data_IF_790641745732
#
_entry.id   IF_790641745732
#
_cell.length_a   1.000
_cell.length_b   1.000
_cell.length_c   1.000
_cell.angle_alpha   90.00
_cell.angle_beta   90.00
_cell.angle_gamma   90.00
#
_symmetry.space_group_name_H-M   'P 1'
#
loop_
_entity.id
_entity.type
_entity.pdbx_description
1 polymer ?
#
# COMPACT_ATOMS: atom_id res chain seq x y z
N UNK A 1 -11.14 37.30 18.72
CA UNK A 1 -9.45 36.46 18.95
C UNK A 1 -8.66 37.08 18.05
N UNK A 2 -7.68 37.48 18.59
CA UNK A 2 -6.68 38.48 17.64
C UNK A 2 -5.62 37.74 17.11
N UNK A 3 -5.59 37.88 15.61
CA UNK A 3 -5.03 37.76 14.31
C UNK A 3 -3.64 37.55 14.94
N UNK A 4 -3.39 36.73 15.28
CA UNK A 4 -1.69 35.68 15.52
C UNK A 4 -0.95 36.53 13.70
N UNK A 5 -0.06 37.43 13.93
CA UNK A 5 0.61 37.44 12.66
C UNK A 5 1.59 36.50 12.71
N UNK A 6 1.82 36.41 11.14
CA UNK A 6 2.73 35.37 10.76
C UNK A 6 4.40 35.54 11.27
N UNK A 7 4.75 34.65 11.88
CA UNK A 7 6.13 35.17 12.21
C UNK A 7 7.07 35.73 11.31
N UNK A 8 7.15 37.19 10.96
CA UNK A 8 8.13 36.98 10.37
C UNK A 8 9.39 36.99 10.66
N UNK A 9 10.47 36.74 9.69
CA UNK A 9 12.07 35.89 10.37
C UNK A 9 12.58 37.34 11.08
N UNK A 10 12.40 36.91 12.46
CA UNK A 10 13.27 37.83 13.64
C UNK A 10 14.67 37.52 13.48
N UNK A 11 15.27 38.27 13.57
CA UNK A 11 16.67 38.83 13.91
C UNK A 11 17.89 37.66 13.63
N UNK A 12 18.63 37.54 13.16
CA UNK A 12 20.37 37.21 12.73
C UNK A 12 20.23 36.56 14.38
N UNK A 13 20.79 35.30 14.32
CA UNK A 13 21.12 34.46 15.64
C UNK A 13 22.53 33.98 14.67
N UNK A 14 23.32 34.49 15.43
CA UNK A 14 24.83 34.48 14.92
C UNK A 14 25.23 32.37 15.11
N UNK A 15 25.15 32.33 13.76
CA UNK A 15 25.82 31.09 13.69
C UNK A 15 27.31 30.85 13.69
N UNK A 16 27.24 29.30 14.58
CA UNK A 16 29.02 29.55 14.93
C UNK A 16 29.54 28.79 13.73
N UNK A 17 30.57 29.74 13.73
CA UNK A 17 31.63 29.65 12.43
C UNK A 17 31.99 28.09 12.22
N UNK A 18 31.03 27.88 11.20
CA UNK A 18 31.15 26.16 11.11
C UNK A 18 30.74 26.24 9.22
N UNK A 19 31.26 26.12 8.04
CA UNK A 19 31.60 26.48 7.16
C UNK A 19 30.33 25.91 6.43
N UNK A 20 29.39 27.01 6.11
CA UNK A 20 28.37 27.55 5.25
C UNK A 20 28.59 27.28 3.82
N UNK A 21 28.37 26.18 2.71
CA UNK A 21 28.43 26.51 1.46
C UNK A 21 27.06 27.34 0.93
N UNK A 22 27.18 28.18 0.44
CA UNK A 22 26.35 28.85 -0.24
C UNK A 22 24.79 29.45 -0.17
N UNK A 23 24.15 27.53 0.35
CA UNK A 23 22.92 27.61 0.40
C UNK A 23 22.27 27.52 1.97
N UNK A 24 22.93 27.93 2.74
CA UNK A 24 22.18 27.77 4.60
C UNK A 24 22.20 26.72 5.14
N UNK A 25 22.82 25.59 4.85
CA UNK A 25 22.89 24.29 5.70
C UNK A 25 24.19 24.02 5.75
N UNK A 26 24.04 23.44 7.31
CA UNK A 26 25.16 22.82 7.56
C UNK A 26 25.58 21.76 7.28
N UNK A 27 26.70 21.24 7.75
CA UNK A 27 27.28 19.67 6.99
C UNK A 27 27.09 18.46 7.68
N UNK A 28 25.84 18.61 8.79
CA UNK A 28 25.15 17.75 9.24
C UNK A 28 23.82 17.67 8.94
N UNK A 29 22.96 18.52 8.33
CA UNK A 29 22.01 18.92 7.21
C UNK A 29 22.11 18.37 5.93
N UNK A 30 23.28 18.51 5.30
CA UNK A 30 23.73 17.91 3.76
C UNK A 30 23.94 16.51 4.43
N UNK A 31 24.51 16.28 4.98
CA UNK A 31 24.40 14.61 5.58
C UNK A 31 23.07 13.67 5.46
N UNK A 32 22.20 14.34 6.64
CA UNK A 32 21.44 13.84 6.92
C UNK A 32 20.42 14.19 5.39
N UNK A 33 19.97 15.28 4.46
CA UNK A 33 19.56 15.12 3.50
C UNK A 33 19.82 14.46 2.01
N UNK A 34 21.26 14.09 2.30
CA UNK A 34 21.53 13.14 1.40
C UNK A 34 21.30 11.70 1.83
N UNK A 35 20.97 11.45 3.29
CA UNK A 35 20.69 9.80 3.22
C UNK A 35 19.66 9.72 3.12
N UNK A 36 18.67 10.94 3.25
CA UNK A 36 16.87 10.97 2.84
C UNK A 36 17.13 10.77 1.69
N UNK A 37 17.50 11.26 0.45
CA UNK A 37 17.78 10.94 -0.74
C UNK A 37 18.03 9.56 -1.13
N UNK A 38 18.93 9.04 -0.30
CA UNK A 38 19.17 7.72 -1.05
C UNK A 38 18.00 6.54 -0.29
N UNK A 39 17.44 7.27 0.58
CA UNK A 39 16.14 6.57 1.34
C UNK A 39 15.56 6.18 0.40
N UNK A 40 14.86 7.61 -0.28
CA UNK A 40 14.19 8.00 -0.83
C UNK A 40 13.93 7.60 -2.60
N UNK A 41 15.67 7.26 -3.11
CA UNK A 41 16.12 6.60 -3.93
C UNK A 41 15.81 4.96 -4.03
N UNK A 42 16.15 4.46 -3.29
CA UNK A 42 16.10 2.86 -2.63
C UNK A 42 14.66 2.65 -2.69
N UNK A 43 13.47 3.36 -2.50
CA UNK A 43 12.21 3.03 -2.27
C UNK A 43 11.63 2.97 -3.61
N UNK A 44 12.04 3.84 -4.34
CA UNK A 44 11.72 3.75 -5.49
C UNK A 44 12.70 2.23 -6.58
N UNK A 45 13.41 2.05 -5.88
CA UNK A 45 13.85 0.58 -6.59
C UNK A 45 13.52 -0.41 -6.29
N UNK A 46 12.99 -0.54 -5.19
CA UNK A 46 12.29 -1.25 -4.73
C UNK A 46 11.49 -2.08 -4.95
N UNK A 47 10.10 -0.61 -4.85
CA UNK A 47 8.56 -0.90 -5.85
C UNK A 47 8.76 -1.76 -6.44
N UNK A 48 9.08 -1.89 -7.89
CA UNK A 48 8.63 -2.95 -8.59
C UNK A 48 8.54 -4.27 -8.16
N UNK A 49 9.19 -4.74 -7.27
CA UNK A 49 9.95 -6.16 -6.51
C UNK A 49 9.09 -6.51 -5.78
N UNK A 50 8.36 -5.77 -5.04
CA UNK A 50 7.14 -5.48 -3.83
C UNK A 50 6.27 -5.77 -4.81
N UNK A 51 6.01 -4.93 -6.03
CA UNK A 51 4.60 -5.58 -6.55
C UNK A 51 4.54 -6.62 -7.35
N UNK A 52 5.95 -7.38 -7.73
CA UNK A 52 6.15 -8.03 -8.70
C UNK A 52 5.72 -9.20 -7.10
N UNK A 53 6.40 -9.16 -6.04
CA UNK A 53 6.07 -10.75 -5.41
C UNK A 53 4.42 -10.51 -4.62
N UNK A 54 3.95 -9.46 -4.31
CA UNK A 54 2.68 -9.66 -4.52
C UNK A 54 1.76 -10.06 -4.95
N UNK A 55 2.30 -9.61 -6.75
CA UNK A 55 1.30 -10.07 -7.81
C UNK A 55 1.58 -11.71 -7.94
N UNK A 56 3.22 -12.24 -7.04
CA UNK A 56 3.34 -13.74 -7.68
C UNK A 56 2.38 -14.14 -6.07
N UNK A 57 2.47 -13.53 -4.78
CA UNK A 57 1.80 -14.00 -3.90
C UNK A 57 0.18 -14.26 -4.31
N UNK A 58 -0.71 -13.54 -4.92
CA UNK A 58 -1.60 -13.54 -5.04
C UNK A 58 -1.88 -15.09 -6.37
N UNK A 59 -1.04 -15.51 -6.85
CA UNK A 59 -1.15 -16.12 -8.52
C UNK A 59 -0.49 -17.43 -7.69
N UNK A 60 -0.21 -17.22 -6.69
CA UNK A 60 0.36 -18.36 -6.39
C UNK A 60 -0.90 -19.23 -5.23
N UNK A 61 -2.07 -18.29 -4.63
CA UNK A 61 -3.03 -18.33 -3.70
C UNK A 61 -4.42 -18.93 -4.69
N UNK A 62 -4.10 -18.42 -6.07
CA UNK A 62 -5.16 -18.79 -7.31
C UNK A 62 -5.16 -20.04 -7.55
N UNK A 63 -3.28 -20.20 -7.87
CA UNK A 63 -3.36 -21.28 -8.63
C UNK A 63 -3.45 -22.43 -7.80
N UNK A 64 -2.84 -22.36 -6.04
CA UNK A 64 -3.36 -23.62 -5.61
C UNK A 64 -4.75 -23.54 -5.12
N UNK A 65 -5.52 -22.85 -4.91
CA UNK A 65 -6.95 -23.32 -4.89
C UNK A 65 -7.52 -23.92 -6.29
N UNK A 66 -7.30 -23.32 -7.50
CA UNK A 66 -8.23 -23.77 -8.79
C UNK A 66 -7.31 -25.36 -9.12
N UNK A 67 -5.98 -25.52 -8.45
CA UNK A 67 -5.54 -26.72 -9.00
C UNK A 67 -5.83 -28.20 -7.96
N UNK A 68 -5.70 -27.67 -6.65
CA UNK A 68 -5.71 -28.75 -5.58
C UNK A 68 -7.38 -28.80 -5.11
N UNK A 69 -7.71 -27.60 -4.56
CA UNK A 69 -9.00 -27.69 -3.60
C UNK A 69 -10.44 -27.64 -4.68
N UNK A 70 -10.08 -26.93 -5.70
CA UNK A 70 -11.33 -26.71 -6.52
C UNK A 70 -11.96 -28.39 -6.70
N UNK A 71 -10.64 -29.27 -7.64
CA UNK A 71 -11.08 -31.13 -8.17
C UNK A 71 -11.41 -31.43 -6.81
N UNK A 72 -11.06 -31.38 -5.74
CA UNK A 72 -11.90 -32.05 -4.52
C UNK A 72 -12.70 -31.64 -4.26
N UNK A 73 -13.27 -30.37 -4.13
CA UNK A 73 -14.16 -29.88 -4.05
C UNK A 73 -15.37 -30.96 -4.71
N UNK A 74 -15.08 -30.67 -6.29
CA UNK A 74 -15.85 -31.44 -7.53
C UNK A 74 -16.23 -32.65 -7.34
N UNK A 75 -15.31 -33.84 -6.61
CA UNK A 75 -15.38 -35.17 -6.19
C UNK A 75 -16.18 -35.48 -5.03
N UNK A 76 -15.89 -34.68 -4.36
CA UNK A 76 -17.29 -35.08 -3.13
C UNK A 76 -18.31 -34.09 -2.85
N UNK A 77 -18.62 -32.78 -3.43
CA UNK A 77 -19.54 -32.18 -3.24
C UNK A 77 -20.14 -31.93 -4.67
N UNK A 78 -19.37 -32.56 -5.61
CA UNK A 78 -20.44 -32.60 -6.84
C UNK A 78 -19.96 -30.84 -7.55
N UNK A 79 -20.59 -31.07 -9.32
CA UNK A 79 -20.38 -29.93 -9.90
C UNK A 79 -20.71 -28.75 -10.03
N UNK A 80 -22.27 -28.51 -9.24
CA UNK A 80 -22.48 -26.95 -8.95
C UNK A 80 -21.95 -26.81 -7.67
N UNK A 81 -21.36 -26.95 -6.59
CA UNK A 81 -21.12 -26.22 -5.63
C UNK A 81 -19.23 -26.21 -5.86
N UNK A 82 -18.88 -26.54 -6.86
CA UNK A 82 -17.63 -26.44 -7.89
C UNK A 82 -17.55 -25.13 -8.36
N UNK A 83 -18.40 -25.35 -9.02
CA UNK A 83 -18.70 -24.24 -10.06
C UNK A 83 -19.14 -22.40 -9.34
N UNK A 84 -20.20 -22.73 -7.75
CA UNK A 84 -20.38 -21.64 -6.84
C UNK A 84 -18.82 -21.11 -6.24
N UNK A 85 -17.75 -21.68 -5.88
CA UNK A 85 -16.86 -21.57 -5.48
C UNK A 85 -16.23 -21.33 -6.28
N UNK A 86 -15.78 -21.47 -7.55
CA UNK A 86 -14.85 -20.80 -8.69
C UNK A 86 -15.89 -19.75 -9.38
N UNK A 87 -16.86 -19.18 -9.13
CA UNK A 87 -17.30 -17.79 -9.40
C UNK A 87 -17.51 -16.88 -8.25
N UNK A 88 -17.16 -17.52 -6.96
CA UNK A 88 -16.59 -16.56 -6.03
C UNK A 88 -15.67 -16.09 -6.02
N UNK A 89 -14.57 -17.04 -6.10
CA UNK A 89 -13.14 -16.82 -6.09
C UNK A 89 -12.81 -15.95 -7.22
N UNK A 90 -13.77 -16.18 -8.42
CA UNK A 90 -13.30 -14.87 -9.36
C UNK A 90 -13.06 -13.47 -9.05
N UNK A 91 -14.34 -13.60 -8.28
CA UNK A 91 -15.09 -11.96 -8.00
C UNK A 91 -14.15 -11.59 -7.18
N UNK A 92 -13.75 -11.91 -6.37
CA UNK A 92 -12.69 -11.92 -5.18
C UNK A 92 -11.61 -11.51 -5.64
N UNK A 93 -11.10 -12.16 -6.83
CA UNK A 93 -9.92 -11.91 -7.41
C UNK A 93 -10.40 -10.67 -8.58
N UNK A 94 -11.47 -10.99 -9.16
CA UNK A 94 -11.77 -9.35 -9.72
C UNK A 94 -11.42 -8.40 -9.00
N UNK A 95 -12.14 -8.23 -7.63
CA UNK A 95 -11.82 -6.76 -6.92
C UNK A 95 -10.87 -6.51 -6.31
N UNK A 96 -9.92 -7.84 -6.01
CA UNK A 96 -8.92 -7.39 -5.56
C UNK A 96 -7.63 -6.37 -6.32
N UNK A 97 -7.79 -7.36 -7.60
CA UNK A 97 -6.66 -6.37 -8.81
C UNK A 97 -7.91 -4.70 -9.16
N UNK A 98 -8.82 -5.42 -9.20
CA UNK A 98 -9.38 -3.86 -9.94
C UNK A 98 -8.84 -2.74 -8.60
N UNK A 99 -9.34 -3.09 -7.57
CA UNK A 99 -8.96 -1.89 -6.78
C UNK A 99 -7.83 -1.70 -6.71
N UNK A 100 -7.05 -2.86 -6.55
CA UNK A 100 -5.11 -2.50 -6.94
C UNK A 100 -4.38 -1.72 -8.22
N UNK A 101 -5.50 -1.87 -9.24
CA UNK A 101 -4.90 -0.74 -10.53
C UNK A 101 -5.48 0.51 -10.35
N UNK A 102 -6.51 0.42 -9.49
CA UNK A 102 -6.89 2.00 -9.41
C UNK A 102 -6.33 2.78 -8.29
N UNK A 103 -6.00 1.99 -7.20
CA UNK A 103 -5.10 2.65 -6.12
C UNK A 103 -3.80 2.85 -7.00
N UNK A 104 -2.98 1.70 -7.59
CA UNK A 104 -1.79 2.41 -8.15
C UNK A 104 -1.42 3.73 -8.94
N UNK A 105 -2.68 3.44 -9.71
CA UNK A 105 -3.08 4.44 -11.30
C UNK A 105 -3.74 5.23 -11.43
N UNK A 106 -4.33 5.44 -9.90
CA UNK A 106 -5.28 7.18 -10.17
C UNK A 106 -4.25 7.85 -9.70
N UNK A 107 -4.54 9.17 -9.50
CA UNK A 107 -3.45 10.43 -9.15
C UNK A 107 -4.22 10.25 -7.63
N UNK A 108 -3.19 10.24 -6.55
CA UNK A 108 -3.85 10.87 -5.02
C UNK A 108 -4.35 11.83 -4.97
N UNK A 109 -4.04 12.49 -5.75
CA UNK A 109 -4.84 14.43 -5.56
C UNK A 109 -3.64 15.03 -5.11
N UNK A 110 -3.35 16.23 -6.46
CA UNK A 110 -2.60 17.11 -6.01
C UNK A 110 -2.60 18.42 -5.22
N UNK A 111 -2.12 19.23 -5.26
CA UNK A 111 -2.28 21.05 -4.68
C UNK A 111 -2.19 21.60 -5.87
N UNK A 112 -2.27 21.18 -6.99
CA UNK A 112 -2.18 21.53 -8.35
C UNK A 112 -3.62 21.40 -8.74
N UNK A 113 -4.24 20.26 -8.79
CA UNK A 113 -5.52 20.37 -9.06
C UNK A 113 -6.97 21.12 -8.31
N UNK A 114 -6.10 21.22 -6.80
CA UNK A 114 -7.01 22.37 -6.13
C UNK A 114 -7.12 23.43 -6.89
N UNK A 115 -6.12 24.25 -7.51
CA UNK A 115 -5.86 25.79 -7.48
C UNK A 115 -6.86 26.68 -7.86
N UNK A 116 -7.92 26.01 -8.31
CA UNK A 116 -9.15 26.96 -9.58
C UNK A 116 -10.13 26.60 -8.11
N UNK A 117 -9.78 25.56 -7.48
CA UNK A 117 -10.77 26.00 -6.60
C UNK A 117 -10.74 26.30 -5.12
N UNK A 118 -9.38 26.51 -4.79
CA UNK A 118 -8.31 27.10 -3.49
C UNK A 118 -8.77 28.56 -3.44
N UNK A 119 -9.31 29.41 -4.51
CA UNK A 119 -9.29 30.55 -4.43
C UNK A 119 -10.26 30.60 -3.68
N UNK A 120 -11.32 29.91 -3.18
CA UNK A 120 -12.88 30.49 -2.39
C UNK A 120 -12.45 30.24 -1.41
N UNK A 121 -11.51 28.51 -0.78
CA UNK A 121 -11.47 28.16 0.35
C UNK A 121 -10.08 28.72 1.04
N UNK A 122 -9.53 29.24 0.59
CA UNK A 122 -8.28 30.31 1.34
C UNK A 122 -8.56 30.90 2.37
N UNK A 123 -9.82 31.72 2.07
CA UNK A 123 -10.58 32.50 2.91
C UNK A 123 -11.03 32.19 4.34
N UNK A 124 -11.13 30.79 3.80
CA UNK A 124 -11.85 29.78 5.01
C UNK A 124 -11.24 29.41 5.95
N UNK A 125 -10.00 28.63 5.27
CA UNK A 125 -8.72 27.91 6.67
C UNK A 125 -7.21 28.56 6.39
N UNK A 126 -6.37 27.88 7.42
CA UNK A 126 -5.44 28.50 7.57
C UNK A 126 -4.26 27.68 6.10
N UNK A 127 -3.64 28.28 5.43
CA UNK A 127 -2.97 27.38 4.65
C UNK A 127 -1.73 27.73 4.97
N UNK A 128 -0.83 26.59 4.88
CA UNK A 128 0.96 26.42 5.28
C UNK A 128 1.63 26.56 4.08
N UNK A 129 2.14 26.94 3.95
CA UNK A 129 3.46 26.94 2.81
C UNK A 129 4.03 25.64 2.82
N UNK A 130 4.82 24.87 1.86
CA UNK A 130 5.39 24.42 1.34
C UNK A 130 6.79 24.80 0.76
N UNK A 131 7.74 24.67 1.47
CA UNK A 131 9.27 24.81 1.17
C UNK A 131 9.77 24.71 -0.01
N UNK A 132 9.44 23.19 -0.33
CA UNK A 132 10.40 22.16 -1.07
C UNK A 132 9.53 22.53 -2.82
N UNK A 133 7.92 22.60 -2.65
CA UNK A 133 6.90 23.21 -3.68
C UNK A 133 7.56 24.19 -4.01
N UNK A 134 7.34 25.17 -3.21
CA UNK A 134 7.22 26.52 -3.15
C UNK A 134 5.97 27.07 -3.85
N UNK A 135 5.13 26.48 -2.88
CA UNK A 135 2.99 26.99 -3.10
C UNK A 135 2.32 27.01 -1.88
N UNK A 136 1.05 27.40 -1.98
CA UNK A 136 0.21 27.17 -0.79
C UNK A 136 0.18 25.50 -0.56
N UNK A 137 0.03 25.20 0.64
CA UNK A 137 0.37 23.98 1.12
C UNK A 137 -1.77 23.40 1.20
N UNK A 138 -2.62 23.42 0.79
CA UNK A 138 -4.10 23.50 1.85
C UNK A 138 -4.13 22.21 2.91
N UNK A 139 -5.02 22.93 3.94
CA UNK A 139 -5.26 21.55 4.81
C UNK A 139 -5.21 20.67 4.49
N UNK A 140 -4.83 19.59 5.51
CA UNK A 140 -4.34 17.84 5.87
C UNK A 140 -3.43 17.42 4.62
N UNK A 141 -3.07 18.17 3.53
CA UNK A 141 -1.84 17.61 2.79
C UNK A 141 -0.91 17.65 3.35
N UNK A 142 -0.14 16.62 3.08
CA UNK A 142 2.01 16.66 2.86
C UNK A 142 2.63 16.12 1.99
N UNK A 143 3.70 17.01 2.14
CA UNK A 143 4.21 16.82 0.89
C UNK A 143 5.20 15.28 0.80
N UNK A 144 5.21 14.32 0.34
CA UNK A 144 5.79 13.32 -0.15
C UNK A 144 7.39 13.86 -0.48
N UNK A 145 8.51 13.84 0.08
CA UNK A 145 9.60 13.44 -0.82
C UNK A 145 10.08 12.14 -1.69
N UNK A 146 9.55 10.83 -1.40
CA UNK A 146 9.45 10.21 -2.42
C UNK A 146 8.55 10.59 -4.15
N UNK A 147 7.68 10.62 -3.67
CA UNK A 147 6.54 11.69 -5.07
C UNK A 147 7.19 12.85 -5.54
N UNK A 148 8.55 13.58 -4.72
CA UNK A 148 8.32 15.15 -4.86
C UNK A 148 7.27 16.09 -5.06
N UNK A 149 5.85 15.91 -4.51
CA UNK A 149 4.88 16.84 -4.61
C UNK A 149 3.76 16.56 -3.00
N UNK A 150 2.86 18.09 -3.29
CA UNK A 150 2.08 17.76 -2.08
C UNK A 150 0.66 16.78 -2.28
N UNK A 151 0.54 15.78 -1.63
CA UNK A 151 -0.36 15.23 -2.08
C UNK A 151 -1.55 15.52 -1.13
N UNK A 152 -3.07 15.87 -1.26
CA UNK A 152 -4.21 15.54 -0.59
C UNK A 152 -4.17 15.00 0.06
N UNK A 153 -4.87 15.48 1.51
CA UNK A 153 -5.25 14.07 2.18
C UNK A 153 -4.66 13.37 2.62
N UNK A 154 -2.97 13.51 2.36
CA UNK A 154 -2.09 12.43 2.24
C UNK A 154 -2.20 11.75 3.75
N UNK A 155 -2.22 10.26 3.25
CA UNK A 155 -2.07 8.95 3.83
C UNK A 155 -0.71 8.77 4.24
N UNK A 156 0.20 7.99 3.37
CA UNK A 156 1.01 7.76 3.36
C UNK A 156 1.45 7.59 1.70
N UNK A 157 3.06 7.44 1.81
CA UNK A 157 3.98 6.43 0.20
C UNK A 157 3.40 5.48 0.32
N UNK A 158 2.77 4.14 -0.38
CA UNK A 158 2.61 3.04 -0.30
C UNK A 158 3.46 2.49 -1.25
N UNK A 159 4.56 1.48 -0.87
CA UNK A 159 5.34 0.88 -1.75
C UNK A 159 4.95 -0.07 -2.50
N UNK A 160 4.01 -0.58 -2.01
CA UNK A 160 3.28 -1.92 -2.71
C UNK A 160 1.94 -1.13 -3.52
N UNK A 161 1.99 0.08 -3.95
CA UNK A 161 1.19 0.52 -5.04
C UNK A 161 1.59 1.42 -6.18
N UNK A 162 3.28 1.67 -5.68
CA UNK A 162 4.35 2.80 -6.04
C UNK A 162 3.35 3.70 -6.11
N UNK A 163 3.16 4.59 -5.41
CA UNK A 163 1.86 5.62 -5.56
C UNK A 163 1.60 5.92 -3.73
N UNK A 164 0.86 7.50 -3.41
CA UNK A 164 0.81 8.02 -2.47
C UNK A 164 -0.36 7.23 -2.50
N UNK A 165 -0.72 7.22 -1.05
CA UNK A 165 -2.59 7.32 -0.59
C UNK A 165 -2.69 8.28 0.08
N UNK A 166 -3.63 9.10 -1.21
CA UNK A 166 -4.31 10.27 -0.90
C UNK A 166 -5.85 10.31 -0.98
N UNK A 167 -6.43 11.46 -0.86
CA UNK A 167 -7.50 12.06 -0.99
C UNK A 167 -8.93 10.91 -2.38
N UNK A 168 -7.52 10.88 -3.45
CA UNK A 168 -8.77 10.44 -4.85
C UNK A 168 -8.57 8.55 -4.95
N UNK A 169 -7.45 8.49 -4.43
CA UNK A 169 -7.30 6.98 -4.11
C UNK A 169 -7.38 6.13 -3.19
N UNK A 170 -7.89 6.85 -1.81
CA UNK A 170 -7.87 6.09 -0.48
C UNK A 170 -9.25 5.40 -0.44
N UNK A 171 -10.56 5.04 -0.97
CA UNK A 171 -11.22 4.50 -1.69
C UNK A 171 -10.85 3.29 -2.17
N UNK A 172 -10.09 3.29 -3.07
CA UNK A 172 -9.69 1.86 -3.51
C UNK A 172 -8.67 1.25 -2.62
N UNK A 173 -7.50 1.94 -1.89
CA UNK A 173 -6.77 1.21 -1.22
C UNK A 173 -7.47 0.61 -0.03
N UNK A 174 -8.78 1.45 0.85
CA UNK A 174 -9.07 0.10 1.62
C UNK A 174 -10.03 -0.85 1.11
N UNK A 175 -10.81 -0.47 -0.36
CA UNK A 175 -11.14 -1.59 -0.36
C UNK A 175 -10.49 -2.57 -1.39
N UNK A 176 -9.09 -2.60 -1.74
CA UNK A 176 -7.64 -3.26 -1.92
C UNK A 176 -7.80 -4.37 -0.31
N UNK A 177 -7.18 -3.55 0.34
CA UNK A 177 -7.53 -4.53 1.80
C UNK A 177 -8.21 -5.36 2.31
N UNK A 178 -9.38 -4.65 2.27
CA UNK A 178 -10.63 -5.41 2.89
C UNK A 178 -10.86 -6.44 1.82
N UNK A 179 -10.85 -6.56 0.32
CA UNK A 179 -11.05 -7.94 -0.97
C UNK A 179 -10.01 -8.78 -0.35
N UNK A 180 -8.63 -7.76 -0.33
CA UNK A 180 -7.23 -9.11 -0.17
C UNK A 180 -7.54 -9.90 1.60
N UNK A 181 -8.60 -9.61 2.24
CA UNK A 181 -8.16 -10.32 3.79
C UNK A 181 -9.90 -11.15 3.61
N UNK A 182 -10.65 -10.65 2.89
CA UNK A 182 -11.83 -11.08 2.40
C UNK A 182 -11.49 -12.82 1.94
N UNK A 183 -10.60 -12.27 0.95
CA UNK A 183 -10.40 -13.22 -0.07
C UNK A 183 -9.78 -14.29 0.65
N UNK A 184 -8.38 -14.05 1.52
CA UNK A 184 -7.70 -14.90 2.07
C UNK A 184 -8.19 -15.71 3.59
N UNK A 185 -8.99 -14.61 3.91
CA UNK A 185 -9.72 -15.53 4.70
C UNK A 185 -10.69 -16.61 4.52
N UNK A 186 -11.60 -16.67 2.91
CA UNK A 186 -12.11 -17.15 2.34
C UNK A 186 -11.20 -18.83 2.23
N UNK A 187 -10.32 -18.53 1.43
CA UNK A 187 -9.11 -19.52 1.22
C UNK A 187 -9.06 -20.62 1.97
N UNK A 188 -8.42 -19.57 3.24
CA UNK A 188 -8.30 -20.21 4.43
C UNK A 188 -8.95 -21.33 4.99
N UNK A 189 -10.26 -20.40 4.96
CA UNK A 189 -11.52 -21.80 5.89
C UNK A 189 -11.79 -22.85 4.86
N UNK A 190 -11.20 -22.83 3.33
CA UNK A 190 -11.85 -23.69 2.70
C UNK A 190 -10.78 -24.84 2.45
N UNK A 191 -9.24 -24.38 2.34
CA UNK A 191 -8.54 -25.28 3.27
C UNK A 191 -8.32 -26.08 4.35
N UNK A 192 -8.97 -25.18 5.39
CA UNK A 192 -9.47 -26.19 6.66
C UNK A 192 -10.08 -26.75 6.78
N UNK A 193 -11.58 -26.76 5.71
CA UNK A 193 -12.52 -27.65 5.72
C UNK A 193 -12.49 -29.02 4.63
N UNK A 194 -11.67 -28.24 3.40
CA UNK A 194 -11.28 -29.69 2.88
C UNK A 194 -10.07 -30.56 3.08
N UNK A 195 -9.34 -30.51 3.41
CA UNK A 195 -7.72 -30.68 3.82
C UNK A 195 -7.51 -31.67 4.72
N UNK A 196 -8.68 -31.34 6.01
CA UNK A 196 -8.10 -32.60 7.13
C UNK A 196 -8.54 -34.21 6.79
N UNK A 197 -9.78 -34.15 5.66
CA UNK A 197 -9.73 -35.62 5.37
C UNK A 197 -8.48 -36.59 4.81
N UNK A 198 -7.84 -35.17 3.53
CA UNK A 198 -6.74 -36.03 3.06
C UNK A 198 -5.65 -36.08 3.74
N UNK A 199 -5.14 -35.86 4.78
CA UNK A 199 -4.30 -35.74 5.80
C UNK A 199 -4.50 -37.03 6.78
N UNK A 200 -5.66 -37.11 6.54
CA UNK A 200 -6.39 -38.55 7.60
C UNK A 200 -6.44 -39.70 6.53
N UNK A 201 -6.60 -39.73 4.92
CA UNK A 201 -6.69 -40.80 4.34
C UNK A 201 -5.05 -40.85 3.91
N UNK A 202 -4.19 -39.85 4.09
CA UNK A 202 -3.03 -40.11 3.75
C UNK A 202 -2.18 -40.78 4.85
N UNK A 203 -2.50 -40.26 6.08
CA UNK A 203 -1.81 -41.01 7.57
C UNK A 203 -2.66 -42.19 7.51
N UNK A 204 -3.39 -42.63 7.06
CA UNK A 204 -3.98 -43.76 6.99
C UNK A 204 -3.03 -45.03 5.89
N UNK A 205 -2.95 -44.19 4.72
CA UNK A 205 -1.77 -45.12 3.54
C UNK A 205 -0.48 -45.04 3.94
N UNK A 206 0.22 -44.29 4.57
CA UNK A 206 1.60 -44.34 5.76
C UNK A 206 1.25 -45.49 6.47
N UNK A 207 0.44 -45.82 7.80
CA UNK A 207 0.42 -46.47 8.16
C UNK A 207 0.02 -47.80 7.84
N UNK A 208 -0.43 -48.21 6.56
CA UNK A 208 -0.97 -49.04 5.85
C UNK A 208 0.66 -49.72 4.80
N UNK A 209 1.22 -48.41 4.58
CA UNK A 209 2.50 -48.84 3.92
C UNK A 209 3.41 -49.54 4.72
N UNK A 210 3.38 -48.96 6.26
CA UNK A 210 4.29 -49.73 7.15
C UNK A 210 5.61 -48.20 7.41
N UNK A 211 5.26 -46.96 6.86
CA UNK A 211 5.73 -46.07 7.30
C UNK A 211 5.88 -45.24 8.26
N UNK A 212 6.80 -45.94 9.40
CA UNK A 212 7.08 -45.47 10.74
C UNK A 212 7.13 -44.04 10.40
N UNK A 213 6.67 -43.15 11.21
CA UNK A 213 6.19 -41.62 11.61
C UNK A 213 8.16 -41.62 12.18
N UNK A 214 8.57 -40.89 10.98
CA UNK A 214 10.26 -40.34 11.60
C UNK A 214 10.11 -39.30 13.02
N UNK A 215 8.96 -39.13 13.81
CA UNK A 215 8.65 -38.36 15.14
C UNK A 215 8.56 -39.32 15.65
N UNK A 216 9.73 -40.50 16.68
CA UNK A 216 9.50 -40.78 18.31
C UNK A 216 11.18 -40.20 18.25
#
# INVERSE_FOLDING_TARGET
MPRQRSPQPSGGSAVPAGSSAGDGYTWGERASLWLLSCVDKSVRVIEPVLIMLAIGLISLDVYTFFKFVLPEITQRRGQMVMALHAVWALWLLFNVFFNQFYCAFSSPGTTLEVHEQALQLAMTYDWRWCRKCNRGKPPLSHHCSICNKCVLKMDHHCVWMANCIGFFNYRHFVLFLFWMWVGSLYSALVYLVEYPLLFQLESREWDRRGFLPFFM
#
